data_IF_826590295647
#
_entry.id   IF_826590295647
#
_cell.length_a   1.000
_cell.length_b   1.000
_cell.length_c   1.000
_cell.angle_alpha   90.00
_cell.angle_beta   90.00
_cell.angle_gamma   90.00
#
_symmetry.space_group_name_H-M   'P 1'
#
loop_
_entity.id
_entity.type
_entity.pdbx_description
1 polymer ?
#
# COMPACT_ATOMS: atom_id res chain seq x y z
N UNK A 1 -12.97 -16.34 1.85
CA UNK A 1 -12.96 -15.46 1.84
C UNK A 1 -12.03 -14.79 0.93
N UNK A 2 -11.59 -14.29 -0.39
CA UNK A 2 -9.66 -14.37 -1.11
C UNK A 2 -9.55 -13.04 0.02
N UNK A 3 -8.57 -13.11 0.57
CA UNK A 3 -7.72 -12.14 0.72
C UNK A 3 -7.56 -11.62 -0.53
N UNK A 4 -7.15 -10.30 -0.86
CA UNK A 4 -5.91 -9.16 -1.51
C UNK A 4 -4.67 -8.57 -0.79
N UNK A 5 -4.00 -8.91 -1.61
CA UNK A 5 -2.68 -8.74 -1.12
C UNK A 5 -2.38 -7.56 -1.86
N UNK A 6 -1.94 -6.35 -1.87
CA UNK A 6 -0.93 -5.31 -2.26
C UNK A 6 0.00 -5.06 -2.26
N UNK A 7 0.88 -5.40 -3.69
CA UNK A 7 2.54 -5.38 -3.41
C UNK A 7 2.77 -3.80 -4.02
N UNK A 8 3.78 -2.74 -3.61
CA UNK A 8 4.29 -2.15 -3.81
C UNK A 8 3.88 -1.08 -5.37
N UNK A 9 3.82 -1.94 -6.05
CA UNK A 9 3.27 -1.31 -7.50
C UNK A 9 1.76 -0.81 -7.73
N UNK A 10 0.83 -1.80 -6.72
CA UNK A 10 -0.33 -0.97 -6.67
C UNK A 10 -0.80 0.22 -5.53
N UNK A 11 0.22 0.09 -4.66
CA UNK A 11 0.09 1.54 -3.65
C UNK A 11 1.04 2.85 -4.92
N UNK A 12 2.16 2.37 -5.44
CA UNK A 12 2.61 3.59 -6.16
C UNK A 12 1.56 4.04 -7.54
N UNK A 13 0.58 3.18 -8.23
CA UNK A 13 0.26 3.22 -9.07
C UNK A 13 -1.12 4.36 -7.92
N UNK A 14 -1.94 3.98 -6.91
CA UNK A 14 -2.37 5.08 -6.19
C UNK A 14 -2.54 5.99 -6.04
N UNK A 15 -1.06 6.35 -5.40
CA UNK A 15 -0.32 7.84 -5.03
C UNK A 15 -0.27 8.51 -6.29
N UNK A 16 0.50 7.71 -7.54
CA UNK A 16 0.54 8.32 -8.34
C UNK A 16 -0.46 8.66 -9.82
N UNK A 17 -1.51 7.94 -9.16
CA UNK A 17 -2.91 7.98 -9.98
C UNK A 17 -2.48 7.61 -11.73
N UNK A 18 -1.65 6.61 -11.40
CA UNK A 18 -1.39 5.86 -13.22
C UNK A 18 -2.60 4.78 -13.15
N UNK A 19 -1.96 4.17 -14.27
CA UNK A 19 -3.26 2.88 -14.91
C UNK A 19 -3.24 1.79 -13.50
N UNK A 20 -4.97 2.02 -13.11
CA UNK A 20 -4.92 0.78 -12.30
C UNK A 20 -5.08 1.77 -10.98
N UNK A 21 -5.14 2.62 -10.64
CA UNK A 21 -5.26 3.57 -9.21
C UNK A 21 -6.70 3.56 -8.96
N UNK A 22 -7.43 3.52 -10.11
CA UNK A 22 -9.00 3.50 -9.64
C UNK A 22 -9.47 2.03 -9.43
N UNK A 23 -8.76 1.04 -9.56
CA UNK A 23 -8.97 -0.43 -8.75
C UNK A 23 -8.74 -0.36 -7.06
N UNK A 24 -7.19 0.17 -6.97
CA UNK A 24 -6.85 0.26 -6.25
C UNK A 24 -7.12 1.19 -4.60
N UNK A 25 -7.98 2.31 -5.37
CA UNK A 25 -9.23 3.12 -4.64
C UNK A 25 -10.30 2.85 -4.46
N UNK A 26 -11.04 2.02 -5.25
CA UNK A 26 -12.04 1.62 -5.34
C UNK A 26 -12.52 0.38 -4.01
N UNK A 27 -10.97 -0.51 -4.06
CA UNK A 27 -10.64 -1.74 -2.95
C UNK A 27 -10.73 -0.93 -1.79
N UNK A 28 -9.59 0.16 -1.78
CA UNK A 28 -9.66 1.12 -0.14
C UNK A 28 -11.10 1.36 0.58
N UNK A 29 -11.70 1.88 -0.50
CA UNK A 29 -13.23 2.46 -0.16
C UNK A 29 -13.91 1.55 0.39
N UNK A 30 -13.83 0.28 -0.30
CA UNK A 30 -14.65 -1.14 -0.11
C UNK A 30 -13.92 -1.79 1.33
N UNK A 31 -12.87 -1.72 1.55
CA UNK A 31 -12.25 -1.69 2.78
C UNK A 31 -12.72 -0.72 3.96
N UNK A 32 -12.66 0.41 4.27
CA UNK A 32 -13.28 0.90 4.94
C UNK A 32 -14.34 1.36 5.24
N UNK A 33 -15.51 0.44 4.25
CA UNK A 33 -16.94 0.46 4.72
C UNK A 33 -16.52 -1.30 4.99
N UNK A 34 -15.97 -1.94 5.82
CA UNK A 34 -15.92 -3.19 6.23
C UNK A 34 -16.18 -4.65 5.30
N UNK A 35 -15.93 -4.40 3.85
CA UNK A 35 -16.67 -5.01 3.36
C UNK A 35 -15.70 -5.86 2.28
N UNK A 36 -13.65 -5.55 2.72
CA UNK A 36 -13.04 -6.41 2.58
C UNK A 36 -12.03 -6.79 3.62
N UNK A 37 -10.75 -6.74 3.34
CA UNK A 37 -9.89 -6.47 4.31
C UNK A 37 -8.83 -6.62 3.67
N UNK A 38 -7.92 -6.33 2.45
CA UNK A 38 -6.62 -6.12 2.40
C UNK A 38 -5.57 -5.78 2.76
N UNK A 39 -4.41 -6.56 2.52
CA UNK A 39 -3.13 -6.66 3.46
C UNK A 39 -2.05 -6.58 2.14
N UNK A 40 -0.91 -5.69 3.02
CA UNK A 40 0.17 -5.55 2.56
C UNK A 40 1.46 -6.25 3.94
N UNK A 41 2.91 -6.15 2.71
CA UNK A 41 3.90 -6.69 4.02
C UNK A 41 5.03 -5.60 3.97
N UNK A 42 5.55 -5.83 5.02
CA UNK A 42 6.43 -4.38 5.37
C UNK A 42 7.45 -4.80 4.32
N UNK A 43 7.54 -5.73 3.59
CA UNK A 43 8.79 -5.11 2.23
C UNK A 43 8.19 -4.18 1.34
N UNK A 44 7.33 -4.54 0.80
CA UNK A 44 6.20 -3.92 -0.07
C UNK A 44 6.21 -1.98 0.66
N UNK A 45 5.59 -2.03 1.92
CA UNK A 45 5.95 -1.13 2.93
C UNK A 45 7.08 -0.01 2.87
N UNK A 46 8.15 -0.78 2.84
CA UNK A 46 9.90 0.13 2.57
C UNK A 46 10.18 0.07 1.55
N UNK A 47 9.31 -0.64 0.02
CA UNK A 47 9.66 -0.64 -1.39
C UNK A 47 9.09 0.83 -1.69
N UNK A 48 7.86 1.14 -1.57
CA UNK A 48 7.01 2.68 -1.59
C UNK A 48 7.48 3.65 -1.32
N UNK A 49 8.65 3.65 0.36
CA UNK A 49 9.22 4.48 0.75
C UNK A 49 10.41 4.79 0.23
N UNK A 50 11.55 3.80 -0.63
CA UNK A 50 12.43 3.52 -1.03
C UNK A 50 12.22 4.22 -2.47
N UNK A 51 10.87 4.03 -3.23
CA UNK A 51 10.67 4.50 -4.31
C UNK A 51 10.71 5.86 -4.56
N UNK A 52 9.58 6.40 -3.57
CA UNK A 52 9.43 7.75 -3.44
C UNK A 52 10.08 8.40 -2.74
N UNK A 53 10.74 8.39 -2.33
CA UNK A 53 12.36 9.03 -1.97
C UNK A 53 12.94 8.93 -3.05
N UNK A 54 13.25 7.91 -3.85
CA UNK A 54 14.89 8.60 -4.97
C UNK A 54 13.87 9.04 -5.71
N UNK A 55 12.60 8.75 -5.98
CA UNK A 55 11.92 9.98 -7.31
C UNK A 55 11.76 11.24 -6.88
N UNK A 56 11.54 11.56 -5.43
CA UNK A 56 10.64 12.79 -4.81
C UNK A 56 11.45 13.31 -3.79
N UNK A 57 12.35 12.52 -2.98
CA UNK A 57 12.97 13.03 -2.08
C UNK A 57 12.21 12.61 -0.87
N UNK A 58 12.85 12.66 0.52
CA UNK A 58 12.75 12.42 2.09
C UNK A 58 11.12 12.93 1.92
N UNK A 59 11.28 13.67 2.00
CA UNK A 59 9.76 14.85 2.60
C UNK A 59 8.56 14.54 1.86
N UNK A 60 8.81 13.45 0.69
CA UNK A 60 7.87 13.75 0.01
C UNK A 60 7.42 12.16 0.61
N UNK A 61 8.33 11.18 1.13
CA UNK A 61 8.38 9.73 1.52
C UNK A 61 8.09 9.92 2.75
N UNK A 62 8.36 11.10 3.51
CA UNK A 62 7.56 11.39 4.68
C UNK A 62 6.01 11.51 5.19
N UNK A 63 6.04 12.25 3.72
CA UNK A 63 4.19 12.25 3.67
C UNK A 63 3.37 11.12 3.32
N UNK A 64 3.84 10.48 2.58
CA UNK A 64 3.56 8.62 1.77
C UNK A 64 3.40 8.16 2.73
N UNK A 65 4.00 8.18 3.91
CA UNK A 65 4.49 6.97 4.74
C UNK A 65 3.07 7.35 5.98
N UNK A 66 3.13 9.00 5.95
CA UNK A 66 2.01 9.16 7.14
C UNK A 66 0.53 9.03 6.65
N UNK A 67 0.54 8.74 4.96
CA UNK A 67 -0.59 8.58 4.37
C UNK A 67 -0.79 6.84 4.53
N UNK A 68 0.41 6.21 4.33
CA UNK A 68 -0.15 4.44 4.12
C UNK A 68 -0.14 4.14 5.75
N UNK A 69 0.06 4.68 7.06
CA UNK A 69 -0.25 4.82 8.09
C UNK A 69 -2.04 4.55 8.14
N UNK A 70 -2.65 5.59 7.56
CA UNK A 70 -4.15 5.42 7.90
C UNK A 70 -4.74 4.91 6.59
N UNK A 71 -4.21 4.12 5.82
CA UNK A 71 -4.91 3.17 4.77
C UNK A 71 -5.77 1.99 5.93
N UNK A 72 -6.97 1.76 5.24
CA UNK A 72 -7.48 0.55 5.95
C UNK A 72 -6.34 -0.94 5.10
N UNK A 73 -5.62 -1.03 5.08
CA UNK A 73 -4.48 -1.80 5.04
C UNK A 73 -4.01 -2.61 5.80
N UNK A 74 -4.13 -4.28 6.09
CA UNK A 74 -3.58 -4.82 7.10
C UNK A 74 -2.01 -5.18 7.06
N UNK A 75 -1.15 -4.30 7.47
CA UNK A 75 0.33 -4.62 7.20
C UNK A 75 0.55 -5.52 8.42
N UNK A 76 1.22 -6.52 7.20
CA UNK A 76 2.27 -8.40 7.69
C UNK A 76 3.49 -7.72 7.91
N UNK A 77 4.14 -8.41 8.67
CA UNK A 77 5.87 -8.40 8.94
C UNK A 77 6.41 -9.86 7.84
N UNK A 78 7.10 -9.02 7.37
CA UNK A 78 7.65 -10.58 6.51
C UNK A 78 8.98 -11.60 7.22
N UNK A 79 8.30 -12.63 7.62
CA UNK A 79 9.38 -13.97 8.07
C UNK A 79 9.24 -15.24 7.01
N UNK A 80 10.34 -16.35 7.53
CA UNK A 80 10.29 -17.15 6.73
C UNK A 80 9.41 -18.31 6.71
N UNK A 81 8.57 -18.07 7.88
CA UNK A 81 7.67 -18.71 8.27
C UNK A 81 6.05 -18.64 7.41
N UNK A 82 6.07 -17.51 7.26
CA UNK A 82 4.58 -16.97 6.78
C UNK A 82 4.62 -17.03 5.06
N UNK A 83 5.69 -17.96 4.51
CA UNK A 83 6.16 -18.79 3.21
C UNK A 83 4.84 -20.06 3.00
#
# INVERSE_FOLDING_TARGET
>A
MNTTVLDSYALLAYFEKEDGWDTVAQLLANAAADRCKPCGCAVNWGEVLYITECAYGTEKAEEVEAIMETLPIEWVDADRELT
#
